data_IF_687421778343
#
_entry.id   IF_687421778343
#
_cell.length_a   1.000
_cell.length_b   1.000
_cell.length_c   1.000
_cell.angle_alpha   90.00
_cell.angle_beta   90.00
_cell.angle_gamma   90.00
#
_symmetry.space_group_name_H-M   'P 1'
#
loop_
_entity.id
_entity.type
_entity.pdbx_description
1 polymer ?
#
# COMPACT_ATOMS: atom_id res chain seq x y z
N UNK A 1 -21.86 7.54 -41.64
CA UNK A 1 -20.06 7.55 -41.81
C UNK A 1 -20.37 7.10 -40.40
N UNK A 2 -19.26 5.74 -40.20
CA UNK A 2 -19.15 5.69 -38.93
C UNK A 2 -17.97 6.94 -37.95
N UNK A 3 -17.80 7.12 -36.59
CA UNK A 3 -17.04 8.04 -36.32
C UNK A 3 -15.89 7.73 -35.74
N UNK A 4 -14.63 8.60 -35.90
CA UNK A 4 -13.65 7.55 -34.95
C UNK A 4 -14.44 6.85 -33.88
N UNK A 5 -14.64 7.80 -32.59
CA UNK A 5 -15.15 6.88 -31.66
C UNK A 5 -15.99 5.40 -31.82
N UNK A 6 -16.58 5.71 -32.64
CA UNK A 6 -17.69 4.19 -33.21
C UNK A 6 -16.28 3.39 -33.09
N UNK A 7 -15.65 3.45 -34.66
CA UNK A 7 -14.35 2.75 -35.10
C UNK A 7 -13.09 1.81 -34.19
N UNK A 8 -13.00 2.95 -32.72
CA UNK A 8 -11.89 2.79 -32.07
C UNK A 8 -12.55 2.24 -31.42
N UNK A 9 -14.16 2.14 -30.59
CA UNK A 9 -14.72 1.12 -29.76
C UNK A 9 -15.29 0.22 -29.94
N UNK A 10 -15.37 -0.50 -30.93
CA UNK A 10 -15.70 -1.79 -31.73
C UNK A 10 -14.49 -2.71 -31.41
N UNK A 11 -13.22 -2.42 -30.78
CA UNK A 11 -12.20 -3.37 -30.78
C UNK A 11 -11.89 -3.02 -29.48
N UNK A 12 -12.16 -2.12 -28.51
CA UNK A 12 -12.36 -1.77 -27.24
C UNK A 12 -13.07 -1.10 -26.25
N UNK A 13 -14.60 -1.03 -26.59
CA UNK A 13 -15.52 -0.37 -25.90
C UNK A 13 -15.15 0.31 -24.42
N UNK A 14 -14.23 -0.23 -23.40
CA UNK A 14 -13.96 1.16 -22.48
C UNK A 14 -13.21 2.36 -22.81
N UNK A 15 -12.43 2.01 -24.62
CA UNK A 15 -11.28 3.08 -24.49
C UNK A 15 -12.05 4.51 -25.02
N UNK A 16 -12.19 5.69 -24.42
CA UNK A 16 -12.49 6.83 -24.05
C UNK A 16 -11.26 7.77 -25.20
N UNK A 17 -12.48 8.58 -26.06
CA UNK A 17 -11.82 9.42 -27.30
C UNK A 17 -12.21 10.94 -26.62
N UNK A 18 -11.42 11.49 -27.27
CA UNK A 18 -10.91 12.87 -26.62
C UNK A 18 -10.42 13.94 -28.60
N UNK A 19 -11.53 14.79 -28.30
CA UNK A 19 -11.35 15.62 -29.23
C UNK A 19 -9.73 16.72 -29.40
N UNK A 20 -8.96 16.54 -29.94
CA UNK A 20 -8.20 17.29 -29.80
C UNK A 20 -7.70 18.78 -30.41
N UNK A 21 -7.75 19.61 -29.79
CA UNK A 21 -7.80 21.16 -30.89
C UNK A 21 -6.54 21.77 -30.21
N UNK A 22 -5.92 22.27 -31.27
CA UNK A 22 -4.72 22.48 -31.58
C UNK A 22 -4.59 23.59 -31.67
N UNK A 23 -3.68 25.01 -30.88
CA UNK A 23 -3.63 26.68 -31.49
C UNK A 23 -2.42 26.68 -32.82
N UNK A 24 -1.58 25.64 -32.83
CA UNK A 24 -0.56 25.56 -33.91
C UNK A 24 0.38 25.99 -33.11
N UNK A 25 2.15 26.25 -33.40
CA UNK A 25 3.27 26.58 -33.11
C UNK A 25 3.65 27.36 -33.60
N UNK A 26 2.73 28.18 -34.48
CA UNK A 26 3.16 29.30 -35.67
C UNK A 26 1.71 30.21 -35.28
N UNK A 27 0.25 29.74 -34.49
CA UNK A 27 -0.65 30.93 -34.52
C UNK A 27 -1.56 30.87 -33.45
N UNK A 28 -0.54 30.37 -32.16
CA UNK A 28 -0.77 30.95 -31.07
C UNK A 28 -1.14 32.22 -30.78
N UNK A 29 -1.54 33.14 -31.58
CA UNK A 29 -2.17 34.54 -31.54
C UNK A 29 -3.64 34.57 -32.21
N UNK A 30 -3.94 33.73 -33.05
CA UNK A 30 -5.17 33.46 -33.17
C UNK A 30 -6.00 33.07 -31.93
N UNK A 31 -5.25 31.62 -31.36
CA UNK A 31 -5.95 31.38 -30.41
C UNK A 31 -6.24 32.76 -29.12
N UNK A 32 -5.20 33.37 -28.75
CA UNK A 32 -5.11 34.91 -28.11
C UNK A 32 -5.93 36.02 -28.61
N UNK A 33 -5.81 35.65 -29.51
CA UNK A 33 -7.17 37.09 -29.62
C UNK A 33 -8.44 36.48 -29.77
N UNK A 34 -8.64 35.27 -30.09
CA UNK A 34 -9.99 34.61 -29.53
C UNK A 34 -10.70 34.55 -28.02
N UNK A 35 -9.58 34.03 -27.47
CA UNK A 35 -9.99 34.37 -25.49
C UNK A 35 -9.43 35.80 -24.94
N UNK A 36 -9.11 36.81 -25.79
CA UNK A 36 -8.83 37.84 -25.29
C UNK A 36 -10.01 38.97 -24.85
N UNK A 37 -11.56 38.09 -26.01
CA UNK A 37 -12.73 38.78 -25.85
C UNK A 37 -13.63 37.56 -25.15
N UNK A 38 -14.37 38.30 -24.77
CA UNK A 38 -16.03 37.26 -23.66
C UNK A 38 -16.59 36.95 -24.64
N UNK A 39 -16.53 37.58 -25.75
CA UNK A 39 -18.07 36.72 -26.84
C UNK A 39 -17.12 35.88 -27.85
N UNK A 40 -15.75 35.99 -27.76
CA UNK A 40 -14.88 34.90 -28.73
C UNK A 40 -14.48 33.42 -27.38
N UNK A 41 -14.15 33.73 -26.02
CA UNK A 41 -14.21 32.36 -25.39
C UNK A 41 -15.51 32.25 -25.26
N UNK A 42 -16.55 32.65 -24.86
CA UNK A 42 -17.90 32.15 -25.14
C UNK A 42 -18.39 31.41 -26.73
N UNK A 43 -18.19 31.50 -27.90
CA UNK A 43 -18.08 31.21 -29.16
C UNK A 43 -17.30 30.17 -29.30
N UNK A 44 -16.21 29.85 -28.62
CA UNK A 44 -15.25 28.54 -28.81
C UNK A 44 -15.71 27.32 -27.70
N UNK A 45 -16.24 27.96 -26.20
CA UNK A 45 -16.58 27.12 -25.76
C UNK A 45 -17.51 25.95 -25.81
N UNK A 46 -18.69 27.26 -26.74
CA UNK A 46 -20.39 26.59 -26.91
C UNK A 46 -19.68 25.89 -27.90
N UNK A 47 -19.03 26.18 -28.92
CA UNK A 47 -18.83 25.22 -30.13
C UNK A 47 -17.58 24.22 -29.97
N UNK A 48 -17.24 24.08 -29.08
CA UNK A 48 -15.76 22.85 -29.25
C UNK A 48 -16.78 21.77 -28.06
N UNK A 49 -17.42 22.00 -27.22
CA UNK A 49 -18.50 21.12 -26.54
C UNK A 49 -19.51 20.43 -27.56
N UNK A 50 -20.16 21.66 -28.77
CA UNK A 50 -21.32 20.81 -29.32
C UNK A 50 -20.30 19.95 -30.38
N UNK A 51 -18.97 20.35 -30.84
CA UNK A 51 -18.32 19.29 -31.81
C UNK A 51 -17.70 18.02 -30.92
N UNK A 52 -17.55 18.04 -29.85
CA UNK A 52 -16.95 16.72 -29.08
C UNK A 52 -18.64 16.13 -29.02
N UNK A 53 -19.51 16.43 -28.43
CA UNK A 53 -20.70 15.95 -28.47
C UNK A 53 -21.60 14.96 -29.75
N UNK A 54 -21.46 15.83 -30.94
CA UNK A 54 -22.21 15.28 -32.27
C UNK A 54 -21.16 14.73 -32.92
N UNK A 55 -19.98 14.75 -32.49
CA UNK A 55 -18.92 13.77 -32.87
C UNK A 55 -18.61 12.22 -31.93
N UNK A 56 -19.64 12.21 -31.12
CA UNK A 56 -19.57 11.11 -29.79
C UNK A 56 -17.96 11.31 -29.52
N UNK A 57 -17.19 12.26 -28.71
CA UNK A 57 -16.17 12.40 -28.25
C UNK A 57 -16.51 12.47 -26.75
N UNK A 58 -15.68 11.88 -25.93
CA UNK A 58 -16.19 12.02 -24.47
C UNK A 58 -15.11 13.44 -23.20
N UNK A 59 -14.28 13.59 -24.68
CA UNK A 59 -13.74 14.67 -23.77
C UNK A 59 -13.26 15.54 -24.67
N UNK A 60 -12.41 17.21 -24.61
CA UNK A 60 -11.63 17.62 -25.21
C UNK A 60 -10.54 17.66 -24.70
N UNK A 61 -9.21 17.79 -25.80
CA UNK A 61 -7.58 18.17 -25.14
C UNK A 61 -7.37 19.28 -25.95
N UNK A 62 -6.77 20.36 -25.17
CA UNK A 62 -6.01 21.62 -25.33
C UNK A 62 -4.72 21.59 -25.70
N UNK A 63 -4.08 21.56 -26.81
CA UNK A 63 -2.66 21.62 -27.24
C UNK A 63 -1.72 22.94 -28.33
N UNK A 64 -0.76 22.92 -27.93
CA UNK A 64 0.18 23.77 -28.48
C UNK A 64 -0.36 25.12 -28.12
N UNK A 65 -0.91 25.40 -26.93
CA UNK A 65 -1.10 26.73 -26.22
C UNK A 65 0.07 27.06 -25.24
N UNK A 66 0.45 28.65 -25.30
CA UNK A 66 1.84 28.94 -24.42
C UNK A 66 1.48 30.65 -24.45
N UNK A 67 1.30 31.11 -23.04
CA UNK A 67 1.15 32.26 -22.77
C UNK A 67 2.82 33.20 -23.51
N UNK A 68 2.68 33.93 -24.44
CA UNK A 68 3.58 35.04 -24.65
C UNK A 68 3.76 35.77 -23.72
N UNK A 69 2.82 36.63 -23.20
CA UNK A 69 2.51 37.82 -22.43
C UNK A 69 1.79 37.86 -21.12
N UNK A 70 2.48 38.62 -19.69
CA UNK A 70 1.13 38.40 -18.86
C UNK A 70 -0.83 38.90 -19.54
N UNK A 71 -0.80 39.64 -20.38
CA UNK A 71 -2.19 39.73 -20.99
C UNK A 71 -2.57 38.14 -21.21
N UNK A 72 -2.00 37.57 -22.18
CA UNK A 72 -2.19 36.18 -22.65
C UNK A 72 -2.27 35.62 -21.37
N UNK A 73 -1.75 35.37 -20.10
CA UNK A 73 -1.73 34.52 -19.53
C UNK A 73 -3.28 34.84 -18.63
N UNK A 74 -2.94 36.27 -18.15
CA UNK A 74 -4.52 36.27 -17.10
C UNK A 74 -6.13 36.47 -18.14
N UNK A 75 -5.61 36.24 -19.45
CA UNK A 75 -7.09 35.63 -20.69
C UNK A 75 -7.21 34.45 -20.35
N UNK A 76 -5.70 33.52 -20.55
CA UNK A 76 -5.94 32.20 -20.50
C UNK A 76 -6.35 31.70 -19.04
N UNK A 77 -6.09 32.30 -18.01
CA UNK A 77 -6.96 31.91 -16.81
C UNK A 77 -8.26 32.17 -16.60
N UNK A 78 -9.11 33.09 -17.22
CA UNK A 78 -10.33 33.71 -17.52
C UNK A 78 -10.92 32.60 -18.41
N UNK A 79 -10.37 32.24 -19.30
CA UNK A 79 -10.81 30.87 -20.49
C UNK A 79 -10.85 29.94 -19.88
N UNK A 80 -9.88 29.44 -18.83
CA UNK A 80 -9.91 27.72 -18.57
C UNK A 80 -10.82 27.94 -17.72
N UNK A 81 -11.32 28.98 -16.71
CA UNK A 81 -12.35 28.97 -15.80
C UNK A 81 -13.54 28.84 -15.92
N UNK A 82 -13.72 29.97 -17.13
CA UNK A 82 -15.22 29.54 -17.96
C UNK A 82 -15.44 28.30 -18.99
N UNK A 83 -14.45 28.24 -19.27
CA UNK A 83 -14.87 26.38 -19.73
C UNK A 83 -15.28 25.16 -18.94
N UNK A 84 -14.19 25.47 -18.12
CA UNK A 84 -14.52 24.46 -17.06
C UNK A 84 -16.28 24.55 -16.22
N UNK A 85 -16.42 25.96 -15.98
CA UNK A 85 -18.29 26.48 -15.31
C UNK A 85 -19.23 25.64 -16.55
N UNK A 86 -19.03 25.95 -17.77
CA UNK A 86 -19.82 25.50 -18.98
C UNK A 86 -19.53 23.69 -19.37
N UNK A 87 -18.68 23.24 -18.68
CA UNK A 87 -19.20 21.79 -18.93
C UNK A 87 -19.52 21.22 -17.11
N UNK A 88 -19.11 22.02 -16.60
CA UNK A 88 -19.99 21.55 -15.07
C UNK A 88 -21.27 21.83 -15.16
N UNK A 89 -21.97 22.72 -15.68
CA UNK A 89 -23.20 23.30 -16.00
C UNK A 89 -23.99 22.45 -17.49
N UNK A 90 -23.19 21.63 -17.99
CA UNK A 90 -23.95 20.72 -18.79
C UNK A 90 -24.94 20.28 -18.39
N UNK A 91 -26.49 20.30 -19.51
CA UNK A 91 -27.70 18.95 -18.68
C UNK A 91 -27.13 17.60 -18.87
N UNK A 92 -27.02 17.20 -16.73
CA UNK A 92 -27.17 15.65 -17.29
C UNK A 92 -28.04 15.30 -17.52
N UNK A 93 -28.17 14.51 -18.82
CA UNK A 93 -29.56 13.70 -18.91
C UNK A 93 -28.43 11.66 -17.99
N UNK A 94 -29.33 11.19 -18.31
CA UNK A 94 -29.00 9.81 -17.38
C UNK A 94 -28.14 8.73 -18.39
N UNK A 95 -27.71 8.97 -19.65
CA UNK A 95 -26.78 8.62 -19.85
C UNK A 95 -25.54 9.77 -20.32
N UNK A 96 -25.48 11.44 -19.90
CA UNK A 96 -24.37 11.91 -20.64
C UNK A 96 -23.22 12.34 -19.29
N UNK A 97 -22.24 11.48 -19.51
CA UNK A 97 -20.95 11.69 -18.22
C UNK A 97 -20.63 13.16 -18.88
N UNK A 98 -19.77 13.69 -17.42
CA UNK A 98 -19.17 15.45 -18.13
C UNK A 98 -18.12 14.53 -18.97
N UNK A 99 -17.81 15.47 -19.83
CA UNK A 99 -16.50 15.98 -20.91
C UNK A 99 -15.30 16.02 -20.35
N UNK A 100 -14.52 14.74 -20.21
CA UNK A 100 -13.18 15.19 -19.77
C UNK A 100 -12.51 16.25 -20.42
N UNK A 101 -11.71 16.91 -19.73
CA UNK A 101 -10.60 18.14 -20.39
C UNK A 101 -9.40 17.76 -20.02
N UNK A 102 -8.25 17.95 -20.83
CA UNK A 102 -6.87 17.34 -20.88
C UNK A 102 -6.58 18.79 -21.47
N UNK A 103 -4.96 18.77 -21.13
CA UNK A 103 -3.85 19.80 -22.09
C UNK A 103 -2.85 19.34 -22.37
N UNK A 104 -1.87 19.38 -23.49
CA UNK A 104 -0.98 19.03 -23.98
C UNK A 104 0.07 20.66 -23.29
N UNK A 105 0.55 20.29 -22.56
CA UNK A 105 1.41 21.41 -21.98
C UNK A 105 3.02 21.15 -22.18
N UNK A 106 3.92 22.23 -22.44
CA UNK A 106 5.03 22.59 -22.82
C UNK A 106 5.78 21.36 -21.29
N UNK A 107 7.13 21.03 -21.95
CA UNK A 107 8.12 20.29 -21.09
C UNK A 107 7.95 20.83 -19.33
N UNK A 108 8.19 22.04 -19.24
CA UNK A 108 8.03 22.79 -18.25
C UNK A 108 6.90 24.14 -18.43
N UNK A 109 6.55 24.47 -16.79
CA UNK A 109 5.34 25.45 -16.80
C UNK A 109 5.81 26.61 -16.92
N UNK A 110 7.33 26.83 -16.87
CA UNK A 110 7.77 27.61 -17.20
C UNK A 110 8.62 28.00 -18.80
N UNK A 111 8.88 28.90 -19.66
CA UNK A 111 9.74 29.15 -20.44
C UNK A 111 10.39 30.65 -20.56
N UNK A 112 11.30 30.85 -20.35
CA UNK A 112 12.02 32.22 -20.19
C UNK A 112 11.48 32.86 -19.46
N UNK A 113 10.70 33.92 -19.16
CA UNK A 113 10.33 34.64 -18.17
C UNK A 113 8.49 34.38 -18.46
N UNK A 114 8.55 33.66 -19.02
CA UNK A 114 6.47 32.91 -18.90
C UNK A 114 5.90 32.00 -18.33
N UNK A 115 5.18 32.10 -17.65
CA UNK A 115 4.30 31.00 -17.13
C UNK A 115 3.52 30.83 -17.41
N UNK A 116 3.19 29.38 -17.50
CA UNK A 116 1.43 28.86 -17.58
C UNK A 116 0.63 29.52 -15.94
N UNK A 117 -0.85 29.45 -15.91
CA UNK A 117 -1.50 29.82 -15.10
C UNK A 117 -1.71 28.07 -14.29
N UNK A 118 -0.61 27.83 -13.57
CA UNK A 118 -0.74 26.55 -13.10
C UNK A 118 -2.02 26.14 -11.96
N UNK A 119 -2.32 27.05 -11.48
CA UNK A 119 -3.78 27.21 -10.36
C UNK A 119 -4.95 26.73 -11.01
N UNK A 120 -5.18 27.19 -12.56
CA UNK A 120 -6.32 27.25 -13.02
C UNK A 120 -6.24 25.76 -13.97
N UNK A 121 -4.77 25.71 -14.32
CA UNK A 121 -4.91 24.32 -14.88
C UNK A 121 -5.16 23.39 -14.38
N UNK A 122 -4.76 23.43 -12.90
CA UNK A 122 -4.81 22.42 -11.92
C UNK A 122 -6.41 21.91 -11.30
N UNK A 123 -7.53 23.19 -11.84
CA UNK A 123 -8.54 23.39 -11.02
C UNK A 123 -9.75 22.59 -12.46
N UNK A 124 -8.97 22.81 -13.92
CA UNK A 124 -9.63 22.89 -15.33
C UNK A 124 -9.81 21.44 -15.76
N UNK A 125 -8.06 20.71 -15.74
CA UNK A 125 -8.05 19.93 -16.43
C UNK A 125 -7.72 18.46 -15.98
N UNK A 126 -8.60 17.37 -15.91
CA UNK A 126 -8.87 15.83 -15.23
C UNK A 126 -6.81 15.47 -15.38
N UNK A 127 -6.20 15.80 -15.95
CA UNK A 127 -4.99 15.95 -16.45
C UNK A 127 -4.10 16.60 -17.49
N UNK A 128 -2.93 16.88 -17.20
CA UNK A 128 -2.22 17.26 -18.41
C UNK A 128 -0.80 16.35 -19.03
N UNK A 129 -0.94 15.99 -20.41
CA UNK A 129 0.26 15.07 -20.66
C UNK A 129 1.08 16.65 -20.69
N UNK A 130 2.20 16.04 -20.36
CA UNK A 130 3.34 16.79 -20.77
C UNK A 130 4.48 16.45 -21.66
N UNK A 131 4.64 17.43 -22.98
CA UNK A 131 5.32 17.02 -23.78
C UNK A 131 6.72 16.92 -23.74
N UNK A 132 7.16 15.71 -23.38
CA UNK A 132 8.18 15.22 -23.03
C UNK A 132 9.88 15.47 -23.82
N UNK A 133 9.78 15.68 -25.03
CA UNK A 133 10.48 15.73 -26.25
C UNK A 133 10.72 16.77 -26.95
N UNK A 134 11.58 16.89 -28.27
CA UNK A 134 11.53 18.01 -28.77
C UNK A 134 12.48 19.14 -28.58
N UNK A 135 13.15 18.30 -27.02
CA UNK A 135 14.38 19.49 -26.50
C UNK A 135 15.02 20.11 -27.46
N UNK A 136 15.83 19.14 -27.86
CA UNK A 136 16.67 19.41 -29.39
C UNK A 136 16.31 19.17 -30.87
N UNK A 137 16.82 20.23 -31.64
CA UNK A 137 16.18 20.02 -32.85
C UNK A 137 16.85 20.34 -33.86
N UNK A 138 17.07 19.98 -35.21
CA UNK A 138 17.95 19.64 -36.00
C UNK A 138 17.88 21.50 -37.30
N UNK A 139 17.12 21.78 -36.88
CA UNK A 139 15.90 23.16 -37.29
C UNK A 139 16.82 24.09 -36.66
N UNK A 140 16.96 23.88 -35.01
CA UNK A 140 17.82 24.74 -34.20
C UNK A 140 19.04 24.71 -33.42
N UNK A 141 19.40 23.33 -33.59
CA UNK A 141 20.69 23.23 -33.13
C UNK A 141 21.65 22.77 -34.13
N UNK A 142 23.39 23.09 -33.96
CA UNK A 142 23.97 22.92 -34.56
C UNK A 142 24.80 22.02 -34.37
N UNK A 143 23.97 21.54 -33.67
CA UNK A 143 25.24 19.79 -33.02
C UNK A 143 23.84 18.89 -32.64
N UNK A 144 24.78 17.39 -32.49
CA UNK A 144 23.45 16.14 -32.10
C UNK A 144 22.84 16.45 -30.78
N UNK A 145 21.64 16.42 -30.25
CA UNK A 145 20.82 16.72 -29.36
C UNK A 145 20.10 15.83 -28.99
N UNK A 146 19.93 15.28 -27.62
CA UNK A 146 18.83 14.85 -26.46
C UNK A 146 17.68 15.08 -26.41
N UNK A 147 17.19 14.65 -27.93
CA UNK A 147 15.29 15.40 -27.83
C UNK A 147 14.58 15.08 -27.11
N UNK A 148 14.92 13.65 -26.50
CA UNK A 148 13.76 13.21 -25.24
C UNK A 148 14.35 13.21 -24.13
N UNK A 149 15.31 13.64 -23.97
CA UNK A 149 16.16 13.57 -22.91
C UNK A 149 14.89 12.99 -21.46
N UNK A 150 15.71 11.76 -20.72
CA UNK A 150 14.82 11.74 -19.44
C UNK A 150 15.43 12.56 -18.27
N UNK A 151 16.97 12.55 -18.05
CA UNK A 151 17.94 13.19 -16.95
C UNK A 151 18.82 14.18 -18.41
N UNK A 152 18.78 15.28 -18.14
CA UNK A 152 20.46 16.24 -18.82
C UNK A 152 21.58 16.96 -17.24
N UNK A 153 22.43 16.72 -16.97
CA UNK A 153 23.03 17.46 -15.71
C UNK A 153 23.62 18.32 -16.60
N UNK A 154 24.09 18.72 -18.18
CA UNK A 154 24.08 20.30 -18.52
C UNK A 154 23.42 20.96 -18.56
N UNK A 155 21.77 20.90 -18.04
CA UNK A 155 20.84 22.10 -18.55
C UNK A 155 19.24 21.15 -18.31
N UNK A 156 17.92 22.28 -18.03
CA UNK A 156 17.55 22.06 -17.77
C UNK A 156 16.11 21.96 -18.30
N UNK A 157 16.39 20.94 -19.55
CA UNK A 157 16.19 20.72 -20.85
C UNK A 157 15.95 18.96 -20.84
N UNK A 158 15.13 18.63 -19.57
CA UNK A 158 15.08 17.22 -19.30
C UNK A 158 13.50 16.79 -18.62
N UNK A 159 13.22 15.85 -19.34
CA UNK A 159 11.67 15.21 -18.45
C UNK A 159 11.73 15.48 -17.16
N UNK A 160 12.76 14.50 -16.26
CA UNK A 160 12.48 15.22 -14.97
C UNK A 160 12.70 16.44 -13.96
N UNK A 161 13.17 17.15 -14.96
CA UNK A 161 13.47 18.81 -14.61
C UNK A 161 11.41 19.24 -14.68
N UNK A 162 10.94 19.12 -15.59
CA UNK A 162 10.12 19.51 -16.07
C UNK A 162 9.19 18.94 -15.35
N UNK A 163 8.77 18.08 -15.01
CA UNK A 163 8.29 17.16 -14.14
C UNK A 163 8.12 17.84 -12.62
N UNK A 164 9.27 17.92 -11.83
CA UNK A 164 9.71 18.16 -11.31
C UNK A 164 8.91 19.66 -10.70
N UNK A 165 9.28 20.64 -11.88
CA UNK A 165 9.16 22.08 -12.17
C UNK A 165 7.41 22.16 -11.94
N UNK A 166 6.79 20.87 -12.40
CA UNK A 166 5.51 20.95 -12.87
C UNK A 166 4.87 20.82 -11.55
N UNK A 167 5.43 19.78 -10.49
CA UNK A 167 4.83 19.85 -8.98
C UNK A 167 5.24 20.87 -8.11
N UNK A 168 6.57 20.91 -8.03
CA UNK A 168 6.64 22.36 -7.40
C UNK A 168 6.39 23.46 -7.44
N UNK A 169 5.39 23.82 -8.70
CA UNK A 169 4.47 24.79 -9.01
C UNK A 169 3.04 24.43 -8.31
N UNK A 170 2.76 23.24 -7.90
CA UNK A 170 1.15 22.41 -7.31
C UNK A 170 0.54 21.73 -8.49
N UNK A 171 1.30 21.46 -9.65
CA UNK A 171 0.67 20.35 -10.52
C UNK A 171 0.89 19.03 -9.66
N UNK A 172 -0.37 18.36 -9.01
CA UNK A 172 -0.52 17.19 -8.50
C UNK A 172 0.59 16.17 -9.71
N UNK A 173 1.20 14.86 -8.92
CA UNK A 173 1.91 14.03 -9.82
C UNK A 173 0.81 13.38 -10.76
N UNK A 174 -0.30 12.88 -9.71
CA UNK A 174 -1.35 11.69 -10.60
C UNK A 174 -2.23 13.07 -11.10
N UNK A 175 -2.17 14.17 -11.73
CA UNK A 175 -2.45 14.61 -12.62
C UNK A 175 -1.53 14.76 -13.81
N UNK A 176 -0.63 14.23 -14.18
CA UNK A 176 0.36 14.46 -14.45
C UNK A 176 0.77 13.09 -15.72
N UNK A 177 0.90 13.52 -17.09
CA UNK A 177 0.83 11.85 -17.78
C UNK A 177 2.23 12.38 -18.91
N UNK A 178 3.07 11.44 -18.55
CA UNK A 178 4.36 11.44 -19.27
C UNK A 178 4.51 11.06 -20.79
N UNK A 179 4.54 12.62 -21.91
CA UNK A 179 4.78 12.44 -23.11
C UNK A 179 5.38 11.23 -23.92
N UNK A 180 6.03 9.95 -24.69
CA UNK A 180 6.75 9.47 -24.72
C UNK A 180 6.75 9.73 -26.75
N UNK A 181 8.20 10.07 -27.34
CA UNK A 181 8.02 10.24 -28.87
C UNK A 181 8.29 8.98 -29.37
N UNK A 182 7.15 8.57 -30.36
CA UNK A 182 7.68 7.43 -31.25
C UNK A 182 7.97 8.52 -32.59
N UNK A 183 8.85 9.05 -32.64
CA UNK A 183 10.20 9.59 -33.44
C UNK A 183 11.29 10.42 -32.99
N UNK A 184 12.25 10.17 -33.71
CA UNK A 184 13.73 10.87 -33.85
C UNK A 184 13.49 11.93 -34.56
N UNK A 185 15.43 12.27 -33.96
CA UNK A 185 15.50 13.48 -35.24
C UNK A 185 16.77 13.65 -35.71
N UNK A 186 17.19 13.81 -37.12
CA UNK A 186 18.48 13.42 -38.14
C UNK A 186 18.93 14.42 -38.09
N UNK A 187 20.54 14.60 -38.07
CA UNK A 187 21.03 15.89 -38.18
C UNK A 187 22.64 15.14 -39.35
N UNK A 188 22.84 15.86 -40.13
CA UNK A 188 24.11 15.81 -40.97
C UNK A 188 25.21 16.08 -39.78
N UNK A 189 26.22 15.15 -39.74
CA UNK A 189 27.27 15.06 -38.97
C UNK A 189 28.36 16.15 -39.89
N UNK A 190 29.39 17.18 -39.33
CA UNK A 190 30.22 17.54 -39.79
C UNK A 190 31.40 16.99 -40.17
N UNK A 191 32.09 16.12 -39.12
CA UNK A 191 32.58 14.76 -38.96
C UNK A 191 32.05 13.94 -38.51
N UNK A 192 31.86 12.82 -39.57
CA UNK A 192 31.69 11.47 -39.41
C UNK A 192 32.11 10.22 -38.28
N UNK A 193 33.25 10.79 -37.78
CA UNK A 193 34.05 9.96 -37.21
C UNK A 193 33.39 10.76 -35.50
N UNK A 194 33.36 11.77 -35.23
CA UNK A 194 32.61 12.42 -34.33
C UNK A 194 31.03 12.40 -33.67
N UNK A 195 30.55 11.47 -33.44
CA UNK A 195 29.07 10.87 -33.51
C UNK A 195 28.60 11.09 -31.91
N UNK A 196 29.21 11.40 -30.95
CA UNK A 196 28.43 11.80 -30.03
C UNK A 196 27.45 12.73 -29.81
N UNK A 197 26.42 12.40 -28.07
CA UNK A 197 25.86 13.74 -28.03
C UNK A 197 26.74 14.97 -28.01
N UNK A 198 26.01 15.96 -28.82
CA UNK A 198 26.90 17.21 -28.65
C UNK A 198 28.07 17.49 -29.80
N UNK A 199 28.23 16.27 -30.76
CA UNK A 199 28.88 16.52 -31.97
C UNK A 199 28.45 17.51 -32.97
N UNK A 200 29.25 18.70 -33.87
CA UNK A 200 28.70 19.41 -34.48
C UNK A 200 28.41 19.08 -35.72
N UNK A 201 26.98 20.01 -36.76
CA UNK A 201 25.95 19.33 -36.98
C UNK A 201 26.31 20.30 -38.59
N UNK A 202 26.02 20.28 -39.66
CA UNK A 202 25.77 20.96 -40.74
C UNK A 202 24.09 21.14 -40.88
N UNK A 203 23.18 20.57 -39.68
CA UNK A 203 21.92 20.71 -39.66
C UNK A 203 20.91 19.91 -39.93
N UNK A 204 19.72 20.06 -40.46
CA UNK A 204 18.69 18.95 -40.91
C UNK A 204 19.32 17.61 -41.97
N UNK A 205 18.92 16.46 -41.93
CA UNK A 205 19.36 15.25 -42.86
C UNK A 205 17.68 14.50 -42.79
N UNK A 206 17.83 13.80 -44.02
CA UNK A 206 16.63 12.48 -44.19
C UNK A 206 15.16 13.20 -44.34
N UNK A 207 14.78 14.21 -43.57
CA UNK A 207 13.36 14.58 -44.28
C UNK A 207 13.42 16.38 -43.97
N UNK A 208 12.54 17.34 -44.58
CA UNK A 208 12.21 18.55 -44.37
C UNK A 208 12.63 19.07 -42.82
N UNK A 209 11.84 18.43 -42.07
CA UNK A 209 12.22 19.11 -40.47
C UNK A 209 13.15 18.31 -39.68
N UNK A 210 13.94 17.21 -40.61
CA UNK A 210 15.15 16.09 -39.69
C UNK A 210 13.99 14.93 -38.92
N UNK A 211 12.65 15.12 -38.51
CA UNK A 211 11.89 14.05 -37.93
C UNK A 211 12.19 13.08 -38.28
N UNK A 212 11.92 12.04 -37.68
CA UNK A 212 11.75 10.54 -38.84
C UNK A 212 11.01 9.35 -37.56
N UNK A 213 9.76 8.81 -37.90
CA UNK A 213 9.02 7.99 -37.34
C UNK A 213 9.97 6.36 -37.19
N UNK A 214 9.60 6.06 -35.64
CA UNK A 214 10.26 4.76 -34.98
C UNK A 214 10.40 3.74 -36.22
N UNK A 215 9.02 3.51 -36.69
CA UNK A 215 9.28 2.44 -38.06
C UNK A 215 10.31 2.58 -38.99
N UNK A 216 10.87 4.09 -39.58
CA UNK A 216 11.75 4.29 -40.38
C UNK A 216 12.87 4.11 -39.82
N UNK A 217 13.24 4.62 -38.82
CA UNK A 217 14.60 4.53 -37.96
C UNK A 217 14.96 3.04 -37.55
N UNK A 218 14.05 1.95 -37.49
CA UNK A 218 13.84 0.38 -37.24
C UNK A 218 14.18 -0.21 -38.53
N UNK A 219 13.58 0.69 -39.54
CA UNK A 219 13.51 0.13 -40.97
C UNK A 219 15.45 0.47 -41.61
N UNK A 220 15.91 1.50 -41.37
CA UNK A 220 17.35 1.85 -41.33
C UNK A 220 18.17 1.31 -40.75
N UNK A 221 17.81 0.91 -39.24
CA UNK A 221 18.69 0.12 -38.68
C UNK A 221 18.90 -1.42 -39.23
N UNK A 222 17.69 -1.96 -39.29
CA UNK A 222 17.69 -3.32 -40.36
C UNK A 222 18.27 -3.35 -41.73
N UNK A 223 18.27 -2.06 -42.05
CA UNK A 223 19.03 -2.55 -43.71
C UNK A 223 20.24 -2.18 -43.89
N UNK A 224 20.59 -1.52 -42.84
CA UNK A 224 22.17 -0.92 -43.05
C UNK A 224 22.95 -1.70 -42.07
N UNK A 225 22.66 -2.64 -41.14
CA UNK A 225 23.00 -3.38 -40.00
C UNK A 225 23.67 -2.51 -38.89
N UNK A 226 23.17 -1.91 -38.79
CA UNK A 226 23.39 -0.77 -37.87
C UNK A 226 22.59 -0.98 -36.41
N UNK A 227 23.49 -1.08 -35.44
CA UNK A 227 22.83 -1.45 -33.84
C UNK A 227 23.08 0.22 -33.00
N UNK A 228 21.74 0.81 -32.66
CA UNK A 228 21.78 1.60 -31.67
C UNK A 228 22.94 1.78 -30.31
N UNK A 229 23.12 2.82 -29.82
CA UNK A 229 23.95 2.91 -28.96
C UNK A 229 22.77 3.50 -28.28
N UNK A 230 22.91 3.04 -26.89
CA UNK A 230 22.19 3.34 -25.53
C UNK A 230 22.89 4.64 -24.81
N UNK A 231 22.83 5.72 -24.38
CA UNK A 231 23.23 6.73 -23.38
C UNK A 231 22.78 6.60 -22.21
N UNK A 232 23.03 6.53 -21.42
CA UNK A 232 22.83 6.09 -19.85
C UNK A 232 22.81 7.67 -18.86
N UNK A 233 23.27 8.68 -19.39
CA UNK A 233 23.62 9.48 -19.17
C UNK A 233 22.01 10.74 -19.38
N UNK A 234 21.52 10.69 -20.64
CA UNK A 234 20.07 11.11 -21.21
C UNK A 234 19.16 10.06 -21.05
N UNK A 235 19.34 8.73 -21.33
CA UNK A 235 18.29 7.86 -21.05
C UNK A 235 17.59 7.91 -22.55
N UNK A 236 18.64 7.74 -23.81
CA UNK A 236 17.90 7.84 -25.30
C UNK A 236 19.01 7.11 -25.61
N UNK A 237 18.36 6.41 -27.34
CA UNK A 237 18.66 5.65 -28.12
C UNK A 237 19.45 7.04 -29.00
N UNK A 238 20.46 6.25 -29.80
CA UNK A 238 21.33 7.08 -31.07
C UNK A 238 22.37 6.51 -32.00
N UNK A 239 21.76 6.19 -33.13
CA UNK A 239 22.99 5.24 -34.37
C UNK A 239 23.04 6.28 -35.05
N UNK A 240 24.16 5.91 -36.23
CA UNK A 240 25.24 7.05 -37.15
C UNK A 240 24.53 5.98 -38.32
N UNK A 241 24.56 6.63 -39.01
CA UNK A 241 24.59 6.00 -41.23
C UNK A 241 24.73 6.80 -42.05
N UNK A 242 26.15 6.57 -42.39
CA UNK A 242 27.35 6.90 -43.17
C UNK A 242 27.24 8.54 -42.44
N UNK A 243 26.56 9.73 -42.97
CA UNK A 243 26.83 11.33 -42.04
C UNK A 243 26.26 11.49 -41.61
N UNK A 244 25.09 10.86 -41.12
CA UNK A 244 23.23 10.89 -40.46
C UNK A 244 23.75 10.54 -39.16
N UNK A 245 23.19 11.50 -38.14
CA UNK A 245 23.01 10.96 -36.81
C UNK A 245 21.82 11.03 -36.34
N UNK A 246 21.28 10.12 -35.61
CA UNK A 246 19.60 9.98 -35.71
C UNK A 246 19.34 9.54 -33.94
N UNK A 247 18.75 10.28 -33.00
CA UNK A 247 18.59 10.21 -31.75
C UNK A 247 17.26 9.87 -31.43
N UNK A 248 16.76 8.79 -30.96
CA UNK A 248 15.33 8.42 -30.64
C UNK A 248 15.31 7.52 -29.25
N UNK A 249 13.87 6.90 -29.37
CA UNK A 249 13.51 6.42 -27.79
C UNK A 249 13.43 5.24 -28.77
N UNK A 250 14.36 3.82 -28.00
CA UNK A 250 14.05 2.31 -29.07
C UNK A 250 13.12 1.70 -27.54
N UNK A 251 13.18 0.79 -27.18
CA UNK A 251 12.71 -0.55 -26.47
C UNK A 251 12.70 -0.33 -25.22
N UNK A 252 14.55 -0.63 -25.23
CA UNK A 252 14.88 0.10 -23.64
C UNK A 252 14.38 1.07 -22.82
N UNK A 253 14.87 2.05 -23.43
CA UNK A 253 14.28 3.49 -22.91
C UNK A 253 13.09 3.97 -22.89
N UNK A 254 12.02 3.33 -23.59
CA UNK A 254 10.85 3.28 -23.22
C UNK A 254 10.04 2.54 -21.77
N UNK A 255 10.80 1.61 -21.60
CA UNK A 255 10.72 0.47 -20.73
C UNK A 255 11.33 1.81 -19.03
N UNK A 256 12.34 2.21 -19.32
CA UNK A 256 12.76 2.99 -18.36
C UNK A 256 12.03 4.04 -17.93
N UNK A 257 11.40 5.10 -19.51
CA UNK A 257 10.82 5.90 -18.88
C UNK A 257 9.53 5.57 -18.28
N UNK A 258 8.48 4.88 -18.81
CA UNK A 258 7.21 4.37 -18.04
C UNK A 258 7.72 3.60 -17.07
N UNK A 259 8.44 3.04 -16.16
CA UNK A 259 9.25 3.11 -14.97
C UNK A 259 9.20 4.04 -14.04
N UNK A 260 9.67 5.36 -15.03
CA UNK A 260 9.69 6.28 -13.94
C UNK A 260 8.50 7.31 -13.98
N UNK A 261 7.87 7.26 -14.48
CA UNK A 261 6.34 7.42 -14.66
C UNK A 261 5.89 7.17 -13.35
N UNK A 262 5.60 5.58 -13.16
CA UNK A 262 4.85 5.06 -12.17
C UNK A 262 5.99 5.30 -10.75
N UNK A 263 7.26 5.29 -10.50
CA UNK A 263 8.10 5.47 -9.29
C UNK A 263 7.65 7.04 -9.04
N UNK A 264 7.33 7.80 -9.96
CA UNK A 264 7.32 9.16 -9.45
C UNK A 264 5.25 9.04 -8.92
N UNK A 265 4.62 8.39 -9.27
CA UNK A 265 3.33 8.44 -8.99
C UNK A 265 2.68 9.50 -9.93
N UNK A 266 2.74 9.57 -11.42
CA UNK A 266 2.22 9.87 -12.88
C UNK A 266 0.81 9.54 -12.67
N UNK A 267 0.03 9.96 -13.48
CA UNK A 267 -1.02 9.42 -13.91
C UNK A 267 -0.71 8.20 -15.03
N UNK A 268 -0.50 8.29 -15.83
CA UNK A 268 0.26 7.52 -16.81
C UNK A 268 1.40 8.02 -17.40
N UNK A 269 0.99 7.75 -19.07
CA UNK A 269 2.04 8.14 -20.03
C UNK A 269 0.95 8.09 -21.47
N UNK A 270 1.66 9.60 -22.44
CA UNK A 270 0.92 9.44 -23.57
C UNK A 270 2.16 9.45 -24.52
N UNK A 271 1.55 8.88 -26.10
CA UNK A 271 2.61 8.70 -26.84
C UNK A 271 2.19 9.69 -28.46
N UNK A 272 3.22 10.21 -28.61
CA UNK A 272 3.55 11.01 -29.91
C UNK A 272 4.01 10.24 -31.24
N UNK A 273 3.90 9.80 -31.63
CA UNK A 273 2.25 9.54 -32.17
C UNK A 273 2.33 7.90 -32.60
N UNK A 274 0.92 7.10 -32.26
CA UNK A 274 0.69 5.80 -32.36
C UNK A 274 1.10 5.67 -33.92
N UNK A 275 1.00 6.05 -35.29
CA UNK A 275 0.83 5.78 -36.52
C UNK A 275 2.79 5.60 -36.71
N UNK A 276 3.58 5.99 -35.78
CA UNK A 276 4.95 5.96 -36.00
C UNK A 276 5.63 4.83 -35.35
N UNK A 277 4.48 4.42 -34.67
CA UNK A 277 5.65 2.85 -33.96
C UNK A 277 5.84 2.11 -35.52
N UNK A 278 5.91 0.99 -35.24
CA UNK A 278 6.55 -0.25 -35.88
C UNK A 278 5.49 -1.01 -36.10
N UNK A 279 5.50 -1.63 -37.19
CA UNK A 279 4.17 -2.61 -37.92
C UNK A 279 3.98 -3.86 -36.76
N UNK A 280 4.67 -3.73 -36.07
CA UNK A 280 4.38 -4.82 -35.06
C UNK A 280 3.51 -4.06 -33.54
N UNK A 281 3.76 -2.79 -33.57
CA UNK A 281 3.70 -2.09 -32.31
C UNK A 281 4.35 -1.88 -31.38
N UNK A 282 5.63 -2.15 -31.77
CA UNK A 282 7.18 -3.13 -30.83
C UNK A 282 7.15 -1.72 -29.12
N UNK A 283 6.55 -0.45 -29.66
CA UNK A 283 6.71 0.35 -28.54
C UNK A 283 5.61 0.22 -27.65
N UNK A 284 4.56 0.75 -27.96
CA UNK A 284 3.23 0.43 -27.07
C UNK A 284 2.90 -1.02 -26.80
N UNK A 285 3.38 -2.27 -27.30
CA UNK A 285 2.91 -3.12 -26.46
C UNK A 285 4.15 -3.35 -25.56
N UNK A 286 5.26 -2.79 -25.47
CA UNK A 286 6.82 -2.42 -24.41
C UNK A 286 5.83 -1.63 -23.10
N UNK A 287 5.52 -0.16 -23.73
CA UNK A 287 4.82 0.68 -22.68
C UNK A 287 3.40 -0.29 -21.83
N UNK A 288 2.67 -1.60 -22.55
CA UNK A 288 1.64 -1.55 -21.83
C UNK A 288 2.51 -2.74 -21.07
N UNK A 289 3.40 -3.49 -21.21
CA UNK A 289 3.61 -4.82 -20.84
C UNK A 289 4.44 -4.35 -19.30
N UNK A 290 5.37 -3.17 -19.22
CA UNK A 290 6.03 -2.32 -18.31
C UNK A 290 4.91 -1.97 -17.04
N UNK A 291 3.46 -1.42 -17.84
CA UNK A 291 2.92 -0.70 -16.76
C UNK A 291 2.20 -1.96 -15.91
N UNK A 292 1.92 -3.10 -16.68
CA UNK A 292 1.42 -4.11 -16.30
C UNK A 292 2.28 -5.07 -15.27
N UNK A 293 3.44 -5.77 -15.67
CA UNK A 293 4.73 -5.93 -14.62
C UNK A 293 4.54 -5.60 -13.80
N UNK A 294 4.94 -3.84 -13.50
CA UNK A 294 5.11 -3.15 -12.34
C UNK A 294 3.80 -3.24 -11.25
N UNK A 295 2.57 -3.80 -11.82
CA UNK A 295 1.25 -3.46 -11.13
C UNK A 295 1.48 -4.53 -10.61
N UNK A 296 1.95 -5.63 -10.71
CA UNK A 296 2.09 -7.22 -10.29
C UNK A 296 3.20 -7.01 -9.59
N UNK A 297 3.95 -6.56 -9.37
CA UNK A 297 5.13 -6.01 -8.48
C UNK A 297 4.56 -5.55 -7.09
N UNK A 298 4.06 -4.38 -7.71
CA UNK A 298 3.44 -3.43 -6.82
C UNK A 298 2.27 -4.54 -5.57
N UNK A 299 1.33 -5.00 -6.13
CA UNK A 299 0.58 -6.00 -5.45
C UNK A 299 1.32 -7.06 -4.96
N UNK A 300 2.27 -7.98 -5.29
CA UNK A 300 3.00 -8.72 -4.49
C UNK A 300 3.85 -8.12 -3.51
N UNK A 301 4.19 -6.88 -3.82
CA UNK A 301 4.99 -6.22 -2.64
C UNK A 301 4.30 -6.15 -1.62
N UNK A 302 2.72 -5.62 -1.80
CA UNK A 302 2.12 -5.36 -0.41
C UNK A 302 1.77 -6.43 0.02
N UNK A 303 1.07 -7.66 -1.13
CA UNK A 303 0.90 -8.76 -0.34
C UNK A 303 1.95 -9.45 0.71
N UNK A 304 3.18 -9.13 0.55
CA UNK A 304 4.22 -9.83 0.74
C UNK A 304 4.58 -8.36 2.63
N UNK A 305 3.91 -7.52 2.50
CA UNK A 305 4.16 -6.89 3.52
C UNK A 305 2.72 -6.99 4.73
N UNK A 306 1.79 -7.03 4.11
CA UNK A 306 0.38 -7.40 4.79
C UNK A 306 0.94 -8.41 5.39
N UNK A 307 1.32 -9.53 4.74
CA UNK A 307 1.33 -11.26 5.57
C UNK A 307 2.99 -10.52 6.58
N UNK A 308 3.89 -10.38 5.94
CA UNK A 308 4.79 -10.44 7.49
C UNK A 308 4.45 -9.42 8.49
N UNK A 309 3.42 -8.63 8.33
CA UNK A 309 2.84 -7.87 9.54
C UNK A 309 2.04 -8.78 10.58
N UNK A 310 1.09 -9.32 9.60
CA UNK A 310 0.38 -10.40 10.05
C UNK A 310 1.48 -11.69 10.77
N UNK A 311 2.20 -12.24 10.59
CA UNK A 311 3.38 -13.03 11.19
C UNK A 311 4.04 -12.18 12.27
N UNK A 312 4.35 -11.29 12.30
CA UNK A 312 4.95 -10.34 13.44
C UNK A 312 3.60 -10.11 14.41
N UNK A 313 2.40 -10.03 14.07
CA UNK A 313 1.40 -9.60 14.76
C UNK A 313 1.13 -10.91 15.43
N UNK A 314 0.81 -12.16 14.98
CA UNK A 314 1.08 -13.68 15.57
C UNK A 314 2.32 -14.28 16.53
N UNK A 315 3.57 -14.13 16.09
CA UNK A 315 4.47 -14.27 17.25
C UNK A 315 4.59 -13.35 18.01
N UNK A 316 4.16 -12.18 18.05
CA UNK A 316 3.99 -11.41 19.56
C UNK A 316 3.01 -11.39 20.33
N UNK A 317 1.55 -12.22 19.91
CA UNK A 317 0.52 -12.35 20.57
C UNK A 317 1.36 -13.85 21.65
N UNK A 318 1.64 -15.27 20.45
CA UNK A 318 2.53 -16.16 20.87
C UNK A 318 3.06 -15.73 22.10
N UNK A 319 4.45 -15.09 21.80
CA UNK A 319 5.62 -14.20 22.93
C UNK A 319 5.21 -13.83 23.77
N UNK A 320 3.54 -13.24 23.89
CA UNK A 320 3.05 -12.49 25.18
C UNK A 320 2.17 -13.59 25.80
N UNK A 321 1.69 -14.79 25.17
CA UNK A 321 0.95 -15.51 25.52
C UNK A 321 1.75 -16.42 26.81
N UNK A 322 3.22 -16.37 25.98
CA UNK A 322 4.37 -17.57 27.02
C UNK A 322 4.82 -16.79 27.90
N UNK A 323 5.54 -15.37 27.65
CA UNK A 323 5.28 -14.71 29.10
C UNK A 323 4.18 -14.20 30.14
N UNK A 324 3.19 -14.39 29.61
CA UNK A 324 2.30 -14.56 30.75
C UNK A 324 1.83 -15.89 31.41
N UNK A 325 1.97 -17.28 30.40
CA UNK A 325 2.59 -18.24 30.78
C UNK A 325 3.39 -18.22 32.10
N UNK A 326 4.74 -18.08 31.61
CA UNK A 326 6.08 -18.16 32.21
C UNK A 326 5.54 -17.31 33.66
N UNK A 327 5.33 -16.08 33.70
CA UNK A 327 5.13 -14.76 34.90
C UNK A 327 3.67 -15.52 35.51
N UNK A 328 2.71 -16.43 35.33
CA UNK A 328 1.76 -16.95 36.04
C UNK A 328 2.82 -18.24 36.72
N UNK A 329 3.63 -18.64 36.15
CA UNK A 329 4.24 -20.05 36.52
C UNK A 329 5.32 -19.72 37.54
N UNK A 330 6.11 -18.26 37.52
CA UNK A 330 6.55 -17.35 38.30
C UNK A 330 5.86 -17.13 39.15
N UNK A 331 4.94 -16.20 39.62
CA UNK A 331 3.92 -15.76 40.41
C UNK A 331 3.72 -17.50 41.26
N UNK A 332 3.15 -18.12 40.53
CA UNK A 332 2.87 -19.90 41.13
C UNK A 332 4.01 -20.54 42.07
N UNK A 333 5.44 -19.88 41.50
CA UNK A 333 6.52 -20.60 42.36
C UNK A 333 6.95 -19.61 43.15
N UNK A 334 6.50 -18.40 42.92
CA UNK A 334 6.93 -17.22 44.37
C UNK A 334 5.17 -17.02 45.22
N UNK A 335 4.36 -17.91 44.66
CA UNK A 335 3.70 -17.77 46.08
C UNK A 335 3.42 -18.87 46.84
N UNK A 336 4.82 -19.98 47.18
CA UNK A 336 4.96 -20.65 48.14
C UNK A 336 5.39 -19.73 49.32
N UNK A 337 5.19 -19.00 49.86
CA UNK A 337 5.71 -18.05 51.08
C UNK A 337 4.44 -17.17 51.38
N UNK A 338 3.16 -17.27 51.84
CA UNK A 338 2.50 -15.90 52.13
C UNK A 338 1.15 -16.45 52.19
N UNK A 339 0.13 -16.78 53.36
CA UNK A 339 -0.62 -16.01 53.92
C UNK A 339 -2.01 -16.47 52.82
N UNK A 340 -2.65 -17.87 53.19
CA UNK A 340 -4.03 -18.56 53.56
C UNK A 340 -5.21 -17.23 53.49
N UNK A 341 -5.86 -17.32 52.43
CA UNK A 341 -6.98 -16.30 52.20
C UNK A 341 -8.06 -17.01 51.81
N UNK A 342 -8.65 -18.47 52.51
CA UNK A 342 -9.57 -19.66 52.13
C UNK A 342 -10.01 -20.12 53.54
N UNK A 343 -9.99 -19.93 54.58
CA UNK A 343 -10.01 -20.93 55.51
C UNK A 343 -11.03 -20.11 56.85
N UNK A 344 -11.85 -19.15 56.40
CA UNK A 344 -12.44 -18.37 57.30
C UNK A 344 -12.85 -18.90 58.56
N UNK A 345 -13.39 -19.95 58.58
CA UNK A 345 -14.54 -20.66 59.33
C UNK A 345 -14.41 -22.36 60.05
N UNK A 346 -12.81 -22.74 59.51
CA UNK A 346 -12.10 -23.55 60.42
C UNK A 346 -11.41 -23.60 61.73
N UNK A 347 -11.62 -24.36 62.54
CA UNK A 347 -10.55 -23.95 63.79
C UNK A 347 -9.43 -24.77 63.08
N UNK A 348 -8.06 -23.85 63.63
CA UNK A 348 -6.32 -24.70 63.18
C UNK A 348 -6.61 -25.36 65.24
N UNK A 349 -6.15 -26.75 64.90
CA UNK A 349 -5.95 -27.41 66.22
C UNK A 349 -4.12 -27.49 66.39
N UNK A 350 -3.64 -27.29 67.40
CA UNK A 350 -2.46 -27.47 67.33
C UNK A 350 -1.80 -29.33 67.27
N UNK A 351 -0.66 -30.09 66.78
CA UNK A 351 -0.57 -31.08 66.97
C UNK A 351 -0.54 -32.17 68.54
N UNK A 352 -0.49 -31.09 69.31
CA UNK A 352 -0.44 -31.40 70.79
C UNK A 352 -1.77 -31.74 71.45
N UNK A 353 -2.67 -30.71 71.01
CA UNK A 353 -4.12 -30.59 71.35
C UNK A 353 -4.70 -32.19 70.60
N UNK A 354 -4.42 -32.28 69.48
CA UNK A 354 -5.38 -33.44 68.75
C UNK A 354 -3.98 -34.81 69.42
N UNK A 355 -2.94 -34.51 69.89
CA UNK A 355 -2.24 -35.84 70.38
C UNK A 355 -2.90 -36.17 72.07
N UNK A 356 -3.21 -35.04 72.73
CA UNK A 356 -3.74 -35.55 73.93
C UNK A 356 -5.26 -35.72 73.95
N UNK A 357 -6.16 -35.13 73.09
CA UNK A 357 -7.14 -35.67 72.73
C UNK A 357 -7.56 -37.21 72.41
N UNK A 358 -6.60 -37.80 71.79
CA UNK A 358 -6.82 -39.00 71.26
C UNK A 358 -5.28 -39.68 71.89
N UNK A 359 -5.18 -39.74 72.67
CA UNK A 359 -4.59 -40.04 73.85
C UNK A 359 -2.77 -40.84 73.21
N UNK A 360 -2.86 -39.49 72.43
CA UNK A 360 -1.37 -39.81 71.76
C UNK A 360 -1.15 -41.15 70.65
N UNK A 361 -2.75 -40.96 69.90
CA UNK A 361 -2.95 -41.74 68.95
C UNK A 361 -3.13 -43.53 69.36
N UNK A 362 -3.35 -43.56 70.37
CA UNK A 362 -3.61 -45.02 70.85
C UNK A 362 -4.51 -45.76 69.82
N UNK A 363 -3.93 -47.01 69.91
CA UNK A 363 -4.75 -48.39 69.13
C UNK A 363 -6.18 -48.57 69.73
N UNK A 364 -6.32 -48.05 70.83
CA UNK A 364 -7.89 -48.44 71.88
C UNK A 364 -8.75 -47.41 71.30
N UNK A 365 -8.30 -45.88 70.98
CA UNK A 365 -9.25 -45.04 70.11
C UNK A 365 -8.75 -45.17 68.33
N UNK A 366 -8.22 -46.29 68.01
CA UNK A 366 -8.36 -46.12 66.64
C UNK A 366 -9.96 -47.08 66.08
N UNK A 367 -10.84 -45.97 65.46
CA UNK A 367 -12.51 -46.21 64.58
C UNK A 367 -12.33 -47.19 63.25
N UNK A 368 -10.84 -46.80 62.86
CA UNK A 368 -10.71 -47.65 61.25
C UNK A 368 -9.51 -47.13 60.43
N UNK A 369 -9.16 -47.44 59.63
CA UNK A 369 -8.02 -47.27 58.64
C UNK A 369 -8.50 -47.79 57.03
N UNK A 370 -8.56 -46.14 56.29
CA UNK A 370 -8.53 -46.47 54.95
C UNK A 370 -7.42 -46.31 53.93
N UNK A 371 -7.43 -45.83 52.70
CA UNK A 371 -6.66 -45.30 51.43
C UNK A 371 -5.63 -44.11 51.93
N UNK A 372 -6.28 -43.52 53.03
CA UNK A 372 -6.06 -42.27 53.44
C UNK A 372 -5.28 -42.16 54.78
N UNK A 373 -5.27 -43.73 55.64
CA UNK A 373 -4.33 -43.72 57.13
C UNK A 373 -5.56 -43.68 57.65
N UNK A 374 -4.96 -43.95 59.33
CA UNK A 374 -6.14 -44.19 60.63
C UNK A 374 -6.67 -43.29 60.76
N UNK A 375 -8.00 -43.58 61.03
CA UNK A 375 -9.08 -42.34 61.89
C UNK A 375 -8.80 -42.51 63.13
N UNK A 376 -8.62 -41.56 64.29
CA UNK A 376 -9.18 -41.93 66.27
C UNK A 376 -9.64 -41.39 66.64
N UNK A 377 -10.91 -42.13 67.79
CA UNK A 377 -11.45 -41.32 68.31
C UNK A 377 -10.42 -40.40 69.80
N UNK A 378 -11.46 -38.97 69.67
CA UNK A 378 -10.76 -38.19 70.49
C UNK A 378 -11.57 -37.33 71.83
N UNK A 379 -11.24 -37.29 72.71
CA UNK A 379 -12.01 -35.81 73.08
C UNK A 379 -11.38 -34.72 73.67
N UNK A 380 -11.73 -33.91 73.15
CA UNK A 380 -11.16 -32.39 73.28
C UNK A 380 -11.34 -31.87 74.93
N UNK A 381 -10.19 -31.33 75.60
CA UNK A 381 -10.37 -30.20 77.22
C UNK A 381 -11.56 -29.86 77.52
N UNK A 382 -12.21 -29.73 76.53
CA UNK A 382 -14.09 -29.51 76.50
C UNK A 382 -14.81 -30.30 76.59
N UNK A 383 -14.87 -31.91 76.85
CA UNK A 383 -15.44 -32.53 76.97
C UNK A 383 -16.18 -33.01 74.96
N UNK A 384 -15.45 -32.55 74.34
CA UNK A 384 -16.20 -32.64 72.70
C UNK A 384 -15.63 -33.58 72.22
N UNK A 385 -16.65 -34.79 71.85
CA UNK A 385 -15.99 -35.61 71.18
C UNK A 385 -15.63 -35.45 69.59
N UNK A 386 -14.58 -36.28 69.16
CA UNK A 386 -14.36 -35.90 67.83
C UNK A 386 -13.49 -36.96 66.88
N UNK A 387 -13.57 -37.13 66.07
CA UNK A 387 -12.88 -38.14 64.94
C UNK A 387 -11.64 -37.54 63.95
N UNK A 388 -10.33 -37.59 64.52
CA UNK A 388 -9.22 -37.51 63.80
C UNK A 388 -8.73 -38.47 62.80
N UNK A 389 -9.05 -37.72 61.21
CA UNK A 389 -8.57 -39.05 60.41
C UNK A 389 -6.81 -38.25 60.28
N UNK A 390 -5.93 -38.88 60.36
CA UNK A 390 -4.33 -38.81 60.33
C UNK A 390 -3.80 -39.17 59.19
N UNK A 391 -2.90 -38.45 58.71
CA UNK A 391 -2.46 -39.07 56.98
C UNK A 391 -1.47 -40.06 57.16
N UNK A 392 -1.20 -41.09 56.39
CA UNK A 392 0.15 -42.00 56.21
C UNK A 392 1.29 -41.40 55.61
N UNK A 393 2.31 -41.50 56.05
CA UNK A 393 3.85 -40.29 55.50
C UNK A 393 3.47 -41.47 54.14
N UNK A 394 3.44 -41.85 53.53
CA UNK A 394 3.86 -42.68 52.12
C UNK A 394 3.07 -42.50 50.84
N UNK A 395 2.13 -41.52 51.37
CA UNK A 395 1.25 -40.92 49.76
C UNK A 395 1.39 -39.82 49.15
N UNK A 396 2.17 -39.77 48.05
CA UNK A 396 1.94 -37.79 47.02
C UNK A 396 0.80 -37.64 46.66
N UNK A 397 -0.60 -38.44 47.07
CA UNK A 397 -1.54 -38.32 46.55
C UNK A 397 -2.73 -37.13 47.15
N UNK A 398 -2.51 -37.77 48.54
CA UNK A 398 -3.09 -36.97 49.48
C UNK A 398 -3.18 -35.16 49.71
N UNK A 399 -2.30 -34.69 49.36
CA UNK A 399 -2.26 -33.25 49.36
C UNK A 399 -3.36 -32.76 48.31
N UNK A 400 -3.24 -32.79 47.13
CA UNK A 400 -4.74 -32.19 46.24
C UNK A 400 -6.05 -33.26 46.83
N UNK A 401 -6.09 -34.09 47.27
CA UNK A 401 -7.34 -34.97 48.04
C UNK A 401 -7.84 -33.79 49.44
N UNK A 402 -6.81 -34.24 50.04
CA UNK A 402 -6.37 -33.02 51.26
C UNK A 402 -7.46 -31.51 50.87
N UNK A 403 -6.86 -30.73 49.82
CA UNK A 403 -7.63 -29.70 49.08
C UNK A 403 -8.84 -29.72 48.69
N UNK A 404 -8.85 -31.07 48.57
CA UNK A 404 -10.58 -31.30 47.43
C UNK A 404 -11.60 -31.63 48.60
N UNK A 405 -11.32 -32.03 49.91
CA UNK A 405 -12.10 -32.32 51.09
C UNK A 405 -12.53 -31.08 51.62
N UNK A 406 -11.56 -30.42 51.51
CA UNK A 406 -11.26 -28.99 52.71
C UNK A 406 -12.19 -28.10 51.35
N UNK A 407 -11.50 -28.03 49.86
CA UNK A 407 -13.05 -27.27 49.35
C UNK A 407 -14.25 -27.68 49.21
N UNK A 408 -14.78 -28.77 49.31
CA UNK A 408 -15.97 -29.29 49.93
C UNK A 408 -16.66 -29.08 50.64
N UNK A 409 -16.13 -28.90 52.26
CA UNK A 409 -16.18 -28.51 53.08
C UNK A 409 -16.72 -26.89 53.67
N UNK A 410 -16.64 -26.27 52.37
CA UNK A 410 -17.15 -24.86 52.22
C UNK A 410 -18.10 -24.70 51.87
N UNK A 411 -18.30 -25.50 50.95
CA UNK A 411 -19.97 -26.09 50.18
C UNK A 411 -20.63 -26.46 50.68
N UNK A 412 -20.36 -27.20 51.41
CA UNK A 412 -21.83 -28.59 51.62
C UNK A 412 -21.72 -28.82 53.29
N UNK A 413 -22.26 -28.01 53.63
CA UNK A 413 -23.06 -27.75 55.24
C UNK A 413 -24.69 -28.67 55.20
N UNK A 414 -24.42 -29.71 55.78
CA UNK A 414 -26.03 -30.41 55.32
C UNK A 414 -26.39 -31.36 56.35
N UNK A 415 -27.21 -31.18 56.89
CA UNK A 415 -27.51 -32.48 57.87
C UNK A 415 -27.68 -33.73 58.55
N UNK A 416 -27.02 -34.43 56.75
CA UNK A 416 -26.90 -35.68 57.09
C UNK A 416 -25.60 -36.07 56.66
N UNK A 417 -24.48 -34.64 56.16
CA UNK A 417 -22.92 -34.99 56.46
C UNK A 417 -22.03 -34.54 57.66
N UNK A 418 -21.12 -35.30 57.83
CA UNK A 418 -20.59 -35.61 58.99
C UNK A 418 -19.57 -33.90 59.15
N UNK A 419 -19.53 -33.25 59.92
CA UNK A 419 -19.17 -31.71 59.99
C UNK A 419 -17.81 -31.99 60.35
N UNK A 420 -16.84 -30.98 59.30
CA UNK A 420 -15.21 -31.03 59.39
C UNK A 420 -15.36 -29.86 60.73
N UNK A 421 -14.67 -30.35 61.82
CA UNK A 421 -14.66 -29.27 62.55
C UNK A 421 -13.05 -28.31 62.56
N UNK A 422 -12.28 -28.77 62.53
CA UNK A 422 -11.18 -28.19 61.79
C UNK A 422 -9.78 -29.12 61.22
N UNK A 423 -8.39 -28.37 60.92
CA UNK A 423 -7.43 -29.08 60.98
C UNK A 423 -6.62 -29.01 61.17
N UNK A 424 -5.00 -30.07 61.53
CA UNK A 424 -3.95 -29.97 61.72
C UNK A 424 -2.55 -30.12 60.85
N UNK A 425 -2.03 -28.86 60.63
CA UNK A 425 -1.17 -28.60 59.83
C UNK A 425 0.56 -29.07 60.45
N UNK A 426 0.59 -28.91 61.86
CA UNK A 426 1.90 -29.09 62.46
C UNK A 426 2.88 -30.38 61.94
N UNK A 427 4.46 -30.05 62.58
CA UNK A 427 5.28 -30.94 62.44
C UNK A 427 4.88 -31.71 61.01
N UNK A 428 4.80 -31.65 60.10
CA UNK A 428 4.41 -32.09 59.17
C UNK A 428 3.33 -33.19 58.34
N UNK A 429 2.53 -33.43 59.91
CA UNK A 429 1.36 -34.12 60.24
C UNK A 429 0.34 -33.45 59.56
N UNK A 430 -0.58 -34.02 58.40
CA UNK A 430 -2.23 -33.66 58.02
C UNK A 430 -2.64 -34.29 58.60
N UNK A 431 -3.93 -33.48 59.44
CA UNK A 431 -4.72 -34.31 60.37
C UNK A 431 -6.20 -33.14 59.67
N UNK A 432 -7.33 -34.21 59.25
CA UNK A 432 -8.78 -33.21 59.30
C UNK A 432 -9.45 -34.31 60.56
N UNK A 433 -10.09 -32.98 61.04
CA UNK A 433 -11.06 -33.12 62.77
C UNK A 433 -12.18 -33.04 62.22
N UNK A 434 -12.87 -34.06 62.72
CA UNK A 434 -14.24 -34.10 62.23
C UNK A 434 -15.39 -34.35 63.71
N UNK A 435 -16.60 -33.94 64.07
CA UNK A 435 -17.29 -34.44 64.60
C UNK A 435 -17.45 -36.07 64.61
N UNK A 436 -17.80 -36.56 66.06
CA UNK A 436 -17.54 -37.94 66.35
C UNK A 436 -19.22 -38.66 66.35
N UNK A 437 -19.16 -39.52 65.05
CA UNK A 437 -20.43 -40.01 65.50
C UNK A 437 -20.69 -41.34 66.19
N UNK A 438 -21.31 -41.44 67.35
CA UNK A 438 -21.90 -42.57 68.17
C UNK A 438 -22.05 -43.62 67.52
N UNK A 439 -22.98 -43.61 66.59
CA UNK A 439 -23.59 -44.83 66.09
C UNK A 439 -22.53 -45.55 64.60
N UNK A 440 -21.56 -44.99 64.70
CA UNK A 440 -20.79 -45.26 63.62
C UNK A 440 -21.05 -44.87 61.79
N UNK A 441 -20.92 -45.77 60.87
CA UNK A 441 -21.11 -45.22 59.67
C UNK A 441 -22.58 -46.01 58.63
N UNK A 442 -22.66 -45.26 58.04
CA UNK A 442 -23.45 -45.30 57.09
C UNK A 442 -23.73 -46.97 56.56
N UNK A 443 -22.43 -47.02 56.36
CA UNK A 443 -21.96 -48.90 55.60
C UNK A 443 -22.34 -49.89 56.83
N UNK A 444 -21.61 -49.39 57.95
CA UNK A 444 -22.23 -50.54 58.88
C UNK A 444 -23.54 -50.64 59.26
N UNK A 445 -24.67 -50.20 59.12
CA UNK A 445 -26.24 -50.03 59.33
C UNK A 445 -26.52 -50.64 57.79
N UNK A 446 -25.85 -50.57 56.69
CA UNK A 446 -26.71 -50.97 55.47
C UNK A 446 -26.14 -52.07 55.33
N UNK A 447 -24.78 -52.75 55.84
CA UNK A 447 -24.12 -53.77 55.34
C UNK A 447 -23.95 -55.02 56.18
N UNK A 448 -24.10 -54.33 57.66
CA UNK A 448 -24.08 -55.28 58.69
C UNK A 448 -23.00 -55.73 58.94
N UNK A 449 -22.18 -55.55 59.14
CA UNK A 449 -20.63 -55.96 59.31
C UNK A 449 -20.08 -55.83 60.78
#
# INVERSE_FOLDING_TARGET
>A
MSTFTEIVRRKNPSVKTLLSISAGANSSSTFFDMINRSSGRRAFIESSITAARENGFMGLDLNDVFPSTLANMINMESFLDEWKEAIDSEPKDTDTSPLILTMGAKYSPVMESMTYPVNAIRRTFDWVHVKSFDYHLPSKDRFTGAHAALYDPLSNLSTDYGINECIRRGLPANKLVLGLPYHGYAWTLVNPNDYAIGAPTKGLAMTADGSISYRYIKWYLNSYGVQPAFNSTYVMNYCKIGSFWIGFDDVEVVKIKVSYAKQKGLLGYSVFQVPNDDMHWTLSRTAKEEEEDQNLKHELRVILLLTTFSAILLLGTILCCLKRKFIMSKVKGRAASGKTKEWSNLQVFSFAQIAAATDNFSCENKLGEGGFGPVYKGELDNGLQIATKRRSKGSTQGTEELKNELALTTRLQHVNLVKVLGICTEREEQMLVYEYMPNGSLDMHLFGQ
#
